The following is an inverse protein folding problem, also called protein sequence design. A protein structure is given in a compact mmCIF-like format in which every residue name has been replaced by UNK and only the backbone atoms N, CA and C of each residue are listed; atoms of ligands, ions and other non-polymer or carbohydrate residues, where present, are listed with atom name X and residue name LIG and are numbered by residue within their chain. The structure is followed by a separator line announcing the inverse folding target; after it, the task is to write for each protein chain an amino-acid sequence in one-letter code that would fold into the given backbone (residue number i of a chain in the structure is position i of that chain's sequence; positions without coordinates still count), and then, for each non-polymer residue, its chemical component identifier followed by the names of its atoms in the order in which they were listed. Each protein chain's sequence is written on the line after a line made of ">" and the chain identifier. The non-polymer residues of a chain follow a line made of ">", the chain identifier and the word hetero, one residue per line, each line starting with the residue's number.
data_IF_875156299661
#
_entry.id   IF_875156299661
#
_cell.length_a   1.000
_cell.length_b   1.000
_cell.length_c   1.000
_cell.angle_alpha   90.00
_cell.angle_beta   90.00
_cell.angle_gamma   90.00
#
_symmetry.space_group_name_H-M   'P 1'
#
loop_
_entity.id
_entity.type
_entity.pdbx_description
1 polymer ?
#
# COMPACT_ATOMS: atom_id res chain seq x y z
N UNK A 1 -65.47 -4.22 67.46
CA UNK A 1 -64.12 -4.71 67.15
C UNK A 1 -64.24 -5.45 65.87
N UNK A 2 -63.90 -4.66 65.24
CA UNK A 2 -64.39 -5.24 63.53
C UNK A 2 -63.25 -5.81 63.07
N UNK A 3 -62.96 -7.22 63.19
CA UNK A 3 -61.97 -7.98 62.45
C UNK A 3 -62.41 -7.66 61.06
N UNK A 4 -61.07 -7.45 60.15
CA UNK A 4 -60.89 -7.59 58.64
C UNK A 4 -60.48 -8.69 58.29
N UNK A 5 -60.86 -9.31 57.71
CA UNK A 5 -60.01 -10.65 57.33
C UNK A 5 -60.01 -10.15 55.71
N UNK A 6 -58.36 -10.57 55.06
CA UNK A 6 -58.04 -10.41 53.78
C UNK A 6 -58.02 -11.86 53.17
N UNK A 7 -59.04 -12.17 52.10
CA UNK A 7 -58.85 -12.59 51.43
C UNK A 7 -58.07 -12.56 50.44
N UNK A 8 -56.49 -13.61 50.31
CA UNK A 8 -55.75 -13.99 48.86
C UNK A 8 -56.22 -14.71 47.84
N UNK A 9 -56.50 -14.11 46.87
CA UNK A 9 -56.52 -15.03 45.24
C UNK A 9 -55.81 -15.36 45.11
N UNK A 10 -55.42 -16.65 44.73
CA UNK A 10 -54.18 -17.17 43.93
C UNK A 10 -54.14 -16.67 42.42
N UNK A 11 -53.17 -15.80 41.83
CA UNK A 11 -53.09 -16.06 40.69
C UNK A 11 -52.50 -17.21 40.22
N UNK A 12 -53.82 -17.72 38.85
CA UNK A 12 -53.46 -18.82 38.28
C UNK A 12 -52.24 -18.07 37.21
N UNK A 13 -51.43 -18.39 37.84
CA UNK A 13 -50.32 -18.51 35.78
C UNK A 13 -50.82 -19.65 35.04
N UNK A 14 -51.19 -19.72 33.73
CA UNK A 14 -51.53 -20.04 32.58
C UNK A 14 -50.22 -20.65 31.85
N UNK A 15 -49.75 -21.47 32.29
CA UNK A 15 -48.36 -21.65 31.30
C UNK A 15 -48.92 -22.35 29.73
N UNK A 16 -48.83 -21.79 29.25
CA UNK A 16 -49.44 -22.06 27.63
C UNK A 16 -47.77 -22.84 27.28
N UNK A 17 -48.17 -24.07 27.30
CA UNK A 17 -47.00 -25.10 26.44
C UNK A 17 -46.96 -24.96 25.06
N UNK A 18 -46.48 -24.12 24.27
CA UNK A 18 -47.06 -24.36 22.76
C UNK A 18 -45.91 -25.88 22.36
N UNK A 19 -46.32 -27.09 21.91
CA UNK A 19 -45.68 -27.65 21.14
C UNK A 19 -45.41 -27.13 20.01
N UNK A 20 -44.07 -26.76 19.99
CA UNK A 20 -43.61 -26.54 18.48
C UNK A 20 -42.83 -27.62 17.72
N UNK A 21 -43.22 -28.09 16.87
CA UNK A 21 -42.77 -29.20 16.08
C UNK A 21 -41.19 -28.88 15.87
N UNK A 22 -40.79 -30.08 16.16
CA UNK A 22 -39.41 -30.81 15.72
C UNK A 22 -38.56 -29.62 14.75
N UNK A 23 -38.53 -28.49 15.16
CA UNK A 23 -37.63 -27.70 14.05
C UNK A 23 -36.05 -28.08 14.81
N UNK A 24 -35.19 -28.47 13.86
CA UNK A 24 -34.11 -28.68 14.37
C UNK A 24 -33.22 -27.27 14.81
N UNK A 25 -33.34 -27.23 15.99
CA UNK A 25 -31.96 -26.31 16.94
C UNK A 25 -30.65 -26.18 16.05
N UNK A 26 -30.94 -24.64 14.94
CA UNK A 26 -29.70 -23.57 14.42
C UNK A 26 -29.06 -23.39 15.66
N UNK A 27 -28.22 -24.49 15.77
CA UNK A 27 -26.69 -23.74 16.67
C UNK A 27 -26.42 -22.71 16.06
N UNK A 28 -26.85 -21.72 16.52
CA UNK A 28 -26.20 -19.89 16.54
C UNK A 28 -24.50 -20.42 16.20
N UNK A 29 -24.16 -20.55 15.32
CA UNK A 29 -22.64 -20.39 15.34
C UNK A 29 -22.12 -18.94 16.12
N UNK A 30 -21.13 -19.06 16.67
CA UNK A 30 -20.53 -18.21 17.74
C UNK A 30 -19.96 -17.07 16.43
N UNK A 31 -20.36 -16.03 16.72
CA UNK A 31 -19.74 -15.21 15.52
C UNK A 31 -18.22 -15.63 15.68
N UNK A 32 -18.17 -15.60 14.06
CA UNK A 32 -16.34 -15.94 13.96
C UNK A 32 -16.01 -14.35 13.50
N UNK A 33 -15.42 -14.06 15.02
CA UNK A 33 -15.06 -12.77 15.71
C UNK A 33 -13.56 -12.39 14.73
N UNK A 34 -12.88 -13.83 13.81
CA UNK A 34 -11.52 -13.41 12.70
C UNK A 34 -12.32 -13.09 11.69
N UNK A 35 -13.17 -13.60 11.15
CA UNK A 35 -13.81 -13.27 9.85
C UNK A 35 -14.32 -11.66 9.97
N UNK A 36 -14.99 -11.30 11.03
CA UNK A 36 -15.68 -9.68 11.38
C UNK A 36 -14.27 -8.98 11.65
N UNK A 37 -13.24 -9.65 12.16
CA UNK A 37 -12.03 -8.41 12.18
C UNK A 37 -11.38 -8.17 10.43
N UNK A 38 -11.48 -8.90 9.58
CA UNK A 38 -10.88 -9.46 8.53
C UNK A 38 -11.80 -8.17 7.79
N UNK A 39 -12.98 -7.99 7.82
CA UNK A 39 -13.94 -7.38 6.83
C UNK A 39 -14.20 -6.00 7.65
N UNK A 40 -13.94 -5.72 9.17
CA UNK A 40 -13.73 -4.66 9.21
C UNK A 40 -12.31 -4.03 9.16
N UNK A 41 -11.14 -4.60 9.24
CA UNK A 41 -9.33 -4.74 8.64
C UNK A 41 -9.78 -3.87 7.10
N UNK A 42 -10.26 -4.47 6.72
CA UNK A 42 -10.57 -4.50 4.75
C UNK A 42 -11.24 -3.10 4.28
N UNK A 43 -12.83 -2.88 5.57
CA UNK A 43 -13.20 -1.40 5.39
C UNK A 43 -12.54 -0.22 5.64
N UNK A 44 -11.67 -0.35 6.33
CA UNK A 44 -10.74 0.55 7.36
C UNK A 44 -9.56 1.19 6.47
N UNK A 45 -9.20 0.09 5.16
CA UNK A 45 -7.98 0.44 4.69
C UNK A 45 -8.59 0.75 3.29
N UNK A 46 -10.24 0.76 3.10
CA UNK A 46 -11.03 1.17 2.06
C UNK A 46 -11.41 2.73 2.51
N UNK A 47 -11.65 2.49 3.52
CA UNK A 47 -11.71 4.13 3.61
C UNK A 47 -10.43 5.54 4.16
N UNK A 48 -9.32 4.60 4.41
CA UNK A 48 -8.01 5.19 4.31
C UNK A 48 -7.66 5.69 2.79
N UNK A 49 -7.97 4.80 1.64
CA UNK A 49 -7.56 5.18 0.06
C UNK A 49 -9.01 5.93 -0.24
N UNK A 50 -9.99 6.40 -0.18
CA UNK A 50 -11.03 7.64 0.23
C UNK A 50 -10.63 8.86 0.84
N UNK A 51 -9.46 8.69 1.61
CA UNK A 51 -9.18 9.60 2.45
C UNK A 51 -10.26 10.12 3.71
N UNK A 52 -11.26 8.64 3.86
CA UNK A 52 -11.44 9.13 5.05
C UNK A 52 -11.11 8.95 7.04
N UNK A 53 -10.49 9.43 6.81
CA UNK A 53 -9.60 9.30 8.44
C UNK A 53 -10.69 8.69 9.51
N UNK A 54 -11.50 9.40 9.64
CA UNK A 54 -12.38 9.24 11.13
C UNK A 54 -13.50 7.64 11.05
N UNK A 55 -13.65 7.31 9.51
CA UNK A 55 -14.00 6.19 9.29
C UNK A 55 -13.39 5.04 9.09
N UNK A 56 -11.94 5.27 8.93
CA UNK A 56 -10.41 4.62 9.07
C UNK A 56 -10.69 3.97 10.09
N UNK A 57 -10.43 4.90 11.16
CA UNK A 57 -10.38 4.55 12.34
C UNK A 57 -10.98 4.15 13.36
N UNK A 58 -12.88 4.14 13.30
CA UNK A 58 -13.66 3.49 13.67
C UNK A 58 -13.63 2.35 13.16
N UNK A 59 -13.64 1.56 11.72
CA UNK A 59 -13.44 0.22 10.95
C UNK A 59 -12.15 -0.70 11.55
N UNK A 60 -10.63 0.28 12.09
CA UNK A 60 -9.96 -0.16 12.83
C UNK A 60 -9.98 -0.82 14.24
N UNK A 61 -10.58 0.37 14.72
CA UNK A 61 -10.77 -0.20 16.55
C UNK A 61 -11.24 -1.24 16.29
N UNK A 62 -12.55 -1.43 15.73
CA UNK A 62 -13.61 -1.89 15.38
C UNK A 62 -12.75 -3.81 15.37
N UNK A 63 -12.07 -3.83 14.12
CA UNK A 63 -10.99 -4.62 14.17
C UNK A 63 -10.08 -5.40 15.11
N UNK A 64 -9.51 -4.71 15.81
CA UNK A 64 -8.94 -4.54 16.95
C UNK A 64 -9.26 -5.42 18.05
N UNK A 65 -10.98 -5.15 18.27
CA UNK A 65 -11.54 -5.34 19.40
C UNK A 65 -12.10 -6.98 19.08
N UNK A 66 -12.41 -7.12 18.16
CA UNK A 66 -12.42 -8.79 17.03
C UNK A 66 -11.35 -9.63 17.42
N UNK A 67 -10.31 -8.97 16.90
CA UNK A 67 -8.80 -9.98 16.95
C UNK A 67 -7.98 -8.86 16.70
N UNK A 68 -7.17 -8.75 18.26
CA UNK A 68 -6.37 -8.12 19.27
C UNK A 68 -5.04 -8.09 18.95
N UNK A 69 -4.55 -9.70 18.47
CA UNK A 69 -3.21 -9.88 18.26
C UNK A 69 -3.29 -10.34 16.65
N UNK A 70 -3.73 -9.57 16.10
CA UNK A 70 -3.79 -9.68 14.45
C UNK A 70 -2.72 -8.60 13.76
N UNK A 71 -1.75 -8.92 13.33
CA UNK A 71 -0.34 -8.15 12.84
C UNK A 71 -1.05 -7.20 11.97
N UNK A 72 -1.91 -7.59 10.67
CA UNK A 72 -2.55 -6.92 9.76
C UNK A 72 -3.18 -5.81 10.03
N UNK A 73 -3.87 -5.53 11.37
CA UNK A 73 -4.89 -4.78 11.90
C UNK A 73 -3.38 -3.57 12.44
N UNK A 74 -2.58 -3.71 13.04
CA UNK A 74 -1.48 -2.70 13.02
C UNK A 74 -0.73 -2.52 11.96
N UNK A 75 -0.80 -3.15 11.01
CA UNK A 75 -0.26 -2.67 9.82
C UNK A 75 -1.26 -1.25 9.06
N UNK A 76 -2.87 -2.23 9.51
CA UNK A 76 -3.90 -0.91 9.03
C UNK A 76 -3.11 0.39 10.02
N UNK A 77 -3.29 0.29 11.12
CA UNK A 77 -2.97 1.35 11.97
C UNK A 77 -1.68 1.87 11.90
N UNK A 78 -0.49 1.64 10.86
CA UNK A 78 0.66 2.18 10.94
C UNK A 78 0.06 3.32 9.18
N UNK A 79 -0.36 2.26 8.33
CA UNK A 79 -0.93 3.47 6.74
C UNK A 79 -2.20 4.55 7.47
N UNK A 80 -2.79 4.25 8.85
CA UNK A 80 -3.61 5.34 9.05
C UNK A 80 -3.06 6.66 9.51
N UNK A 81 -1.98 6.34 10.86
CA UNK A 81 -1.15 7.19 11.19
C UNK A 81 -0.32 7.91 10.54
N UNK A 82 0.28 7.40 9.27
CA UNK A 82 0.78 8.26 8.11
C UNK A 82 0.64 8.93 7.44
N UNK A 83 -1.20 8.49 7.13
CA UNK A 83 -2.20 9.51 6.19
C UNK A 83 -2.15 10.73 7.00
N UNK A 84 -2.60 10.66 8.71
CA UNK A 84 -2.64 11.82 10.02
C UNK A 84 -1.59 12.55 9.91
N UNK A 85 -0.13 11.82 9.62
CA UNK A 85 1.07 12.43 9.49
C UNK A 85 1.45 12.36 11.40
N UNK A 86 1.00 11.48 12.28
CA UNK A 86 1.17 11.03 13.49
C UNK A 86 2.68 9.72 13.50
N UNK A 87 3.19 9.91 12.93
CA UNK A 87 4.99 9.63 12.48
C UNK A 87 4.90 8.54 13.53
N UNK A 88 5.21 8.94 14.83
CA UNK A 88 5.56 8.39 16.24
C UNK A 88 4.56 7.04 16.29
N UNK A 89 3.24 7.45 16.02
CA UNK A 89 2.23 6.54 15.79
C UNK A 89 2.55 5.21 15.40
N UNK A 90 2.49 5.98 13.79
CA UNK A 90 3.07 4.98 12.73
C UNK A 90 4.09 3.99 13.26
N UNK A 91 5.34 4.33 13.88
CA UNK A 91 6.36 3.39 14.08
C UNK A 91 5.72 3.11 14.84
N UNK A 92 5.34 3.41 16.04
CA UNK A 92 5.01 1.63 17.29
C UNK A 92 3.79 1.07 16.48
N UNK A 93 3.37 1.59 15.79
CA UNK A 93 2.63 0.54 15.02
C UNK A 93 3.16 -0.69 13.98
N UNK A 94 4.22 -0.15 13.37
CA UNK A 94 4.96 -1.02 12.61
C UNK A 94 5.85 -2.04 13.67
N UNK A 95 6.40 -1.18 14.61
CA UNK A 95 7.48 -2.21 15.90
C UNK A 95 5.89 -3.09 16.43
N UNK A 96 4.86 -2.86 16.59
CA UNK A 96 4.03 -3.99 17.02
C UNK A 96 3.75 -4.85 16.27
N UNK A 97 3.46 -4.77 14.34
CA UNK A 97 3.26 -5.50 13.91
C UNK A 97 4.80 -6.62 13.61
N UNK A 98 5.67 -6.19 13.60
CA UNK A 98 7.04 -7.22 14.03
C UNK A 98 7.36 -7.89 15.25
N UNK A 99 6.48 -7.12 15.83
CA UNK A 99 6.45 -7.98 17.48
C UNK A 99 5.68 -9.07 17.59
N UNK A 100 4.32 -9.09 16.67
CA UNK A 100 3.43 -10.10 16.81
C UNK A 100 4.18 -10.61 15.82
N UNK A 101 4.62 -10.69 14.30
CA UNK A 101 4.54 -11.41 13.48
C UNK A 101 6.29 -10.94 13.28
N UNK A 102 7.06 -11.62 13.54
CA UNK A 102 8.50 -11.36 13.37
C UNK A 102 9.23 -11.53 11.84
N UNK A 103 8.49 -12.25 11.29
CA UNK A 103 9.00 -12.64 10.15
C UNK A 103 7.86 -12.15 8.76
N UNK A 104 7.29 -10.76 9.07
CA UNK A 104 6.45 -10.29 8.04
C UNK A 104 6.55 -9.22 7.05
N UNK A 105 7.01 -9.77 5.80
CA UNK A 105 8.01 -9.40 4.76
C UNK A 105 6.96 -8.21 4.43
N UNK A 106 5.91 -8.03 4.09
CA UNK A 106 4.95 -6.96 3.99
C UNK A 106 5.35 -5.62 4.38
N UNK A 107 5.43 -5.79 6.63
CA UNK A 107 5.33 -5.25 7.24
C UNK A 107 6.66 -4.40 7.04
N UNK A 108 7.49 -4.98 7.26
CA UNK A 108 9.40 -4.63 6.99
C UNK A 108 9.39 -3.81 5.76
N UNK A 109 9.10 -4.80 4.50
CA UNK A 109 8.94 -3.23 3.41
C UNK A 109 8.15 -2.00 3.53
N UNK A 110 7.14 -2.10 4.08
CA UNK A 110 6.53 -0.59 4.27
C UNK A 110 7.07 0.09 5.38
N UNK A 111 7.41 -0.46 6.59
CA UNK A 111 8.32 0.22 7.51
C UNK A 111 9.86 0.73 7.12
N UNK A 112 10.21 -0.19 6.29
CA UNK A 112 11.82 0.49 5.09
C UNK A 112 10.97 1.63 4.51
N UNK A 113 9.72 1.28 3.99
CA UNK A 113 9.49 3.18 2.58
C UNK A 113 9.10 3.83 3.68
N UNK A 114 8.15 3.92 4.62
CA UNK A 114 7.96 4.35 6.10
C UNK A 114 9.62 5.56 6.68
N UNK A 115 10.55 4.60 6.58
CA UNK A 115 11.73 5.30 7.19
C UNK A 115 12.62 5.69 5.88
N UNK A 116 12.57 5.61 4.96
CA UNK A 116 13.07 6.12 3.62
C UNK A 116 12.58 7.80 3.50
N UNK A 117 11.42 7.68 3.53
CA UNK A 117 9.94 8.94 3.37
C UNK A 117 10.49 10.04 4.30
N UNK A 118 11.44 9.73 5.60
CA UNK A 118 11.94 9.97 7.04
C UNK A 118 13.28 10.03 6.85
N UNK A 119 14.25 10.23 5.95
CA UNK A 119 15.46 10.66 5.36
C UNK A 119 16.47 9.57 6.35
N UNK A 120 15.55 8.44 7.09
CA UNK A 120 16.05 7.29 7.75
C UNK A 120 16.77 6.15 7.18
N UNK A 121 18.03 6.61 5.84
CA UNK A 121 17.87 5.51 5.03
C UNK A 121 18.75 4.00 5.27
N UNK A 122 19.69 4.20 5.99
CA UNK A 122 20.13 3.15 6.68
C UNK A 122 19.19 2.34 7.25
N UNK A 123 18.34 2.78 8.13
CA UNK A 123 17.40 2.26 8.82
C UNK A 123 16.11 1.64 7.56
N UNK A 124 15.93 2.20 7.08
CA UNK A 124 15.21 2.00 5.55
C UNK A 124 15.89 0.59 4.92
N UNK A 125 16.86 0.69 4.59
CA UNK A 125 17.63 -0.54 4.52
C UNK A 125 17.77 -1.65 5.02
N UNK A 126 17.85 -1.86 6.08
CA UNK A 126 17.97 -2.71 7.03
C UNK A 126 16.85 -3.25 6.89
N UNK A 127 15.16 -2.92 7.19
CA UNK A 127 14.33 -3.21 7.42
C UNK A 127 13.64 -3.92 5.20
N UNK A 128 14.44 -2.99 4.00
CA UNK A 128 14.23 -3.92 3.10
C UNK A 128 14.76 -5.29 3.12
N UNK A 129 15.98 -5.36 3.23
CA UNK A 129 16.94 -6.31 3.34
C UNK A 129 16.10 -7.78 4.59
N UNK A 130 15.54 -7.18 5.49
CA UNK A 130 15.19 -8.19 6.42
C UNK A 130 13.84 -8.57 5.69
N UNK A 131 12.96 -8.18 5.06
CA UNK A 131 11.84 -8.52 4.12
C UNK A 131 12.11 -9.34 3.08
N UNK A 132 13.47 -8.81 2.15
CA UNK A 132 14.04 -9.92 1.34
C UNK A 132 14.39 -11.25 1.95
N UNK A 133 15.00 -11.22 2.87
CA UNK A 133 15.38 -12.47 3.27
C UNK A 133 14.62 -13.30 4.29
N UNK A 134 13.24 -13.09 3.87
CA UNK A 134 12.21 -13.93 4.66
C UNK A 134 11.67 -15.37 3.42
N UNK A 135 11.78 -16.53 3.86
CA UNK A 135 11.10 -17.63 3.52
C UNK A 135 9.93 -17.06 2.60
N UNK A 136 9.96 -17.07 1.51
CA UNK A 136 8.39 -17.30 1.00
C UNK A 136 7.89 -15.85 0.46
N UNK A 137 9.08 -15.21 0.89
CA UNK A 137 8.25 -13.80 0.56
C UNK A 137 8.16 -13.40 -1.30
N UNK A 138 6.98 -13.05 -1.57
CA UNK A 138 6.09 -13.24 -2.70
C UNK A 138 6.89 -11.47 -3.36
N UNK A 139 6.67 -10.53 -2.78
CA UNK A 139 6.99 -9.20 -3.27
C UNK A 139 8.33 -8.66 -3.46
N UNK A 140 9.20 -9.46 -3.97
CA UNK A 140 10.42 -9.63 -3.94
C UNK A 140 11.34 -8.36 -5.19
N UNK A 141 10.35 -8.43 -5.90
CA UNK A 141 10.80 -7.16 -6.86
C UNK A 141 9.93 -5.55 -6.56
N UNK A 142 8.74 -5.78 -5.63
CA UNK A 142 8.34 -4.09 -5.27
C UNK A 142 9.46 -3.88 -4.17
N UNK A 143 10.33 -4.76 -3.21
CA UNK A 143 10.86 -4.47 -2.60
C UNK A 143 12.25 -3.94 -2.72
N UNK A 144 13.00 -4.71 -3.89
CA UNK A 144 13.93 -3.96 -4.32
C UNK A 144 13.54 -2.62 -5.29
N UNK A 145 12.67 -2.27 -5.81
CA UNK A 145 12.36 -1.37 -6.19
C UNK A 145 11.94 -0.13 -5.37
N UNK A 146 11.41 -0.41 -3.89
CA UNK A 146 11.40 0.26 -3.08
C UNK A 146 12.95 1.16 -2.35
N UNK A 147 13.46 0.05 -2.50
CA UNK A 147 14.88 -0.29 -1.88
C UNK A 147 15.96 0.71 -2.84
N UNK A 148 15.62 0.72 -4.38
CA UNK A 148 16.46 1.79 -5.05
C UNK A 148 16.05 2.58 -4.97
N UNK A 149 14.61 3.39 -4.91
CA UNK A 149 13.95 4.25 -4.70
C UNK A 149 14.91 4.98 -3.74
N UNK A 150 15.11 4.28 -2.97
CA UNK A 150 15.60 4.92 -1.47
C UNK A 150 17.04 5.34 -1.37
N UNK A 151 17.54 4.29 -1.92
CA UNK A 151 19.10 4.43 -2.07
C UNK A 151 19.01 5.61 -3.15
N UNK A 152 18.28 5.77 -4.01
CA UNK A 152 18.72 7.24 -5.22
C UNK A 152 18.57 8.61 -4.62
N UNK A 153 17.21 8.28 -3.49
CA UNK A 153 17.10 10.07 -2.66
C UNK A 153 18.43 9.89 -1.76
N UNK A 154 18.67 8.77 -1.37
CA UNK A 154 20.23 8.49 -0.05
C UNK A 154 21.51 9.29 -0.98
N UNK A 155 21.53 9.15 -2.70
CA UNK A 155 22.28 9.61 -3.27
C UNK A 155 23.56 8.22 -3.28
N UNK A 156 22.84 7.17 -3.11
CA UNK A 156 24.03 6.12 -3.22
C UNK A 156 23.39 5.13 -4.34
N UNK A 157 23.75 6.03 -5.66
CA UNK A 157 23.66 6.02 -6.94
C UNK A 157 23.66 4.16 -7.16
N UNK A 158 25.07 3.63 -7.03
CA UNK A 158 25.59 2.39 -7.14
C UNK A 158 24.49 1.29 -6.78
N UNK A 159 24.19 1.72 -5.52
CA UNK A 159 23.35 0.76 -4.77
C UNK A 159 22.25 0.81 -5.37
N UNK A 160 21.54 1.55 -5.51
CA UNK A 160 20.10 2.01 -6.35
C UNK A 160 20.14 1.04 -7.68
N UNK A 161 21.35 1.31 -8.53
CA UNK A 161 21.32 0.33 -9.80
C UNK A 161 21.25 -1.22 -9.61
N UNK A 162 22.14 -1.32 -8.86
CA UNK A 162 22.26 -3.11 -7.95
C UNK A 162 21.25 -3.34 -7.83
N UNK A 163 19.68 -2.40 -7.07
CA UNK A 163 18.73 -3.19 -6.27
C UNK A 163 17.71 -3.16 -7.49
N UNK A 164 17.54 -1.66 -8.65
CA UNK A 164 16.79 -2.06 -9.45
C UNK A 164 16.74 -3.36 -10.40
N UNK A 165 18.06 -3.65 -10.82
CA UNK A 165 18.91 -4.74 -11.58
C UNK A 165 17.98 -6.13 -11.19
N UNK A 166 18.07 -5.50 -9.64
CA UNK A 166 17.83 -7.20 -8.88
C UNK A 166 15.97 -7.36 -8.87
N UNK A 167 15.18 -6.18 -8.94
CA UNK A 167 13.96 -6.26 -9.04
C UNK A 167 13.21 -6.17 -10.42
N UNK A 168 14.50 -6.01 -11.55
CA UNK A 168 13.79 -5.93 -12.72
C UNK A 168 14.16 -8.02 -13.19
N UNK A 169 14.54 -8.30 -12.29
CA UNK A 169 15.13 -10.01 -12.26
C UNK A 169 14.32 -10.60 -11.91
N UNK A 170 13.30 -10.50 -11.00
CA UNK A 170 12.07 -10.66 -10.63
C UNK A 170 10.31 -10.52 -10.96
N UNK A 171 10.42 -9.19 -11.85
CA UNK A 171 9.87 -8.72 -12.72
C UNK A 171 10.13 -8.51 -13.87
N UNK A 172 10.68 -8.59 -15.11
CA UNK A 172 11.23 -7.86 -15.66
C UNK A 172 10.30 -7.52 -17.08
N UNK A 173 8.85 -7.38 -16.77
CA UNK A 173 7.89 -6.57 -17.53
C UNK A 173 6.91 -5.99 -16.58
N UNK A 174 7.57 -5.14 -15.38
CA UNK A 174 6.64 -4.58 -14.64
C UNK A 174 6.64 -3.31 -15.22
N UNK A 175 5.56 -2.52 -15.61
CA UNK A 175 6.30 -1.40 -16.71
C UNK A 175 6.33 0.15 -15.88
N UNK A 176 6.51 0.33 -14.54
CA UNK A 176 6.82 1.52 -13.31
C UNK A 176 8.34 0.91 -13.38
N UNK A 177 8.41 -0.06 -12.89
CA UNK A 177 10.12 -0.27 -13.15
C UNK A 177 10.83 -0.14 -14.21
N UNK A 178 10.57 -0.29 -15.28
CA UNK A 178 10.79 0.12 -16.29
C UNK A 178 11.65 1.35 -17.06
N UNK A 179 10.31 2.17 -16.22
CA UNK A 179 10.54 3.76 -16.45
C UNK A 179 10.74 4.32 -15.40
N UNK A 180 11.27 3.94 -14.24
CA UNK A 180 12.59 4.47 -13.44
C UNK A 180 14.11 3.62 -13.62
N UNK A 181 14.20 2.97 -14.37
CA UNK A 181 15.33 2.23 -14.75
C UNK A 181 15.62 3.66 -15.51
N UNK A 182 14.84 3.94 -16.97
CA UNK A 182 14.85 4.87 -17.92
C UNK A 182 15.49 6.28 -17.10
N UNK A 183 14.48 6.37 -16.25
CA UNK A 183 14.50 7.85 -15.43
C UNK A 183 16.23 8.15 -14.85
N UNK A 184 16.69 6.76 -14.29
CA UNK A 184 17.74 6.47 -13.92
C UNK A 184 19.18 6.49 -14.47
N UNK A 185 18.59 5.83 -15.57
CA UNK A 185 20.22 5.63 -16.65
C UNK A 185 19.39 7.11 -17.10
N UNK A 186 19.25 8.23 -17.86
CA UNK A 186 19.00 9.35 -18.15
C UNK A 186 20.01 10.23 -17.04
N UNK A 187 19.41 10.17 -15.62
CA UNK A 187 20.68 10.65 -14.60
C UNK A 187 22.38 10.40 -14.91
N UNK A 188 22.34 8.86 -15.31
CA UNK A 188 23.72 8.63 -15.47
C UNK A 188 24.90 8.69 -16.58
N UNK A 189 23.59 9.60 -17.87
CA UNK A 189 23.96 9.51 -19.65
C UNK A 189 23.92 8.20 -20.29
N UNK A 190 23.28 7.17 -19.50
CA UNK A 190 23.57 5.65 -20.42
C UNK A 190 22.16 5.92 -21.18
N UNK A 191 22.47 6.67 -22.15
CA UNK A 191 21.18 7.17 -23.14
C UNK A 191 20.86 5.58 -24.06
N UNK A 192 22.23 4.61 -24.15
CA UNK A 192 21.37 3.68 -24.95
C UNK A 192 20.50 2.29 -24.04
N UNK A 193 20.93 2.41 -22.52
CA UNK A 193 20.15 2.06 -21.86
C UNK A 193 18.82 2.46 -21.78
N UNK A 194 18.81 3.73 -21.11
CA UNK A 194 17.13 4.16 -21.07
C UNK A 194 16.58 4.04 -22.50
N UNK A 195 17.07 3.84 -23.34
CA UNK A 195 16.31 3.47 -24.93
C UNK A 195 15.97 2.15 -25.18
N UNK A 196 16.77 2.02 -24.58
CA UNK A 196 16.59 -0.47 -23.95
C UNK A 196 15.16 -0.15 -23.58
N UNK A 197 14.86 0.59 -22.19
CA UNK A 197 13.70 0.52 -21.03
C UNK A 197 12.47 0.59 -21.94
N UNK A 198 12.99 2.14 -22.51
CA UNK A 198 11.51 2.62 -23.32
C UNK A 198 11.34 1.42 -24.01
N UNK A 199 12.20 0.68 -24.83
CA UNK A 199 11.60 0.05 -25.76
C UNK A 199 10.68 -1.40 -25.48
N UNK A 200 11.37 -1.55 -24.02
CA UNK A 200 11.02 -2.38 -23.26
C UNK A 200 8.93 -2.69 -22.50
N UNK A 201 9.66 -1.10 -22.15
CA UNK A 201 8.10 -0.57 -21.42
C UNK A 201 6.92 -0.32 -22.87
N UNK A 202 7.58 -0.37 -24.32
CA UNK A 202 6.16 -0.30 -25.19
C UNK A 202 5.66 -1.69 -25.32
N UNK A 203 6.38 -2.69 -25.13
CA UNK A 203 6.35 -3.80 -25.41
C UNK A 203 5.34 -4.35 -24.54
N UNK A 204 4.61 -3.71 -23.53
CA UNK A 204 4.44 -4.17 -22.15
C UNK A 204 3.10 -3.23 -21.80
N UNK A 205 3.38 -1.83 -22.00
CA UNK A 205 2.22 -0.99 -21.93
C UNK A 205 1.98 -0.06 -22.84
N UNK A 206 0.84 0.78 -23.26
CA UNK A 206 0.40 1.82 -23.82
C UNK A 206 1.18 3.03 -22.82
N UNK A 207 1.53 4.27 -24.06
CA UNK A 207 2.34 5.47 -23.85
C UNK A 207 1.37 6.14 -22.35
N UNK A 208 2.02 6.39 -21.48
CA UNK A 208 1.52 7.33 -20.55
C UNK A 208 2.60 8.72 -20.33
N UNK A 209 1.98 9.86 -19.79
CA UNK A 209 2.72 10.90 -19.80
C UNK A 209 4.28 10.86 -19.18
N UNK A 210 4.56 9.95 -18.33
CA UNK A 210 5.95 9.72 -17.43
C UNK A 210 6.77 8.82 -18.96
N UNK A 211 6.22 7.66 -19.80
CA UNK A 211 6.79 7.33 -20.90
C UNK A 211 7.31 8.55 -21.92
N UNK A 212 6.68 9.12 -22.41
CA UNK A 212 6.31 10.07 -23.86
C UNK A 212 7.43 11.46 -22.91
N UNK A 213 7.34 11.83 -21.86
CA UNK A 213 7.98 12.77 -20.88
C UNK A 213 10.02 12.09 -20.76
N UNK A 214 10.01 10.80 -20.73
CA UNK A 214 11.20 10.29 -20.91
C UNK A 214 11.99 10.01 -22.02
N UNK A 215 10.81 9.78 -23.02
CA UNK A 215 11.54 9.73 -24.32
C UNK A 215 11.76 10.84 -24.68
N UNK A 216 11.22 12.27 -24.48
CA UNK A 216 11.69 13.66 -24.61
C UNK A 216 12.81 14.15 -24.33
N UNK A 217 12.71 13.47 -22.71
CA UNK A 217 14.15 13.76 -22.16
C UNK A 217 15.22 12.69 -22.89
N UNK A 218 15.38 11.87 -23.32
CA UNK A 218 16.37 10.86 -23.96
C UNK A 218 16.03 11.61 -25.32
N UNK A 219 15.76 12.25 -26.20
CA UNK A 219 15.75 12.73 -27.56
C UNK A 219 16.57 14.29 -27.37
N UNK A 220 15.91 15.31 -25.97
CA UNK A 220 16.88 16.18 -25.66
C UNK A 220 18.44 15.84 -25.52
N UNK A 221 19.05 14.83 -24.45
CA UNK A 221 20.36 14.33 -24.35
C UNK A 221 20.66 13.90 -25.67
N UNK A 222 19.82 13.10 -26.85
CA UNK A 222 20.97 12.41 -28.01
C UNK A 222 20.86 13.72 -29.62
N UNK A 223 20.47 15.25 -28.81
CA UNK A 223 20.51 16.52 -29.69
C UNK A 223 19.76 15.84 -30.93
N UNK A 224 18.14 15.66 -30.53
CA UNK A 224 17.01 14.95 -32.19
C UNK A 224 15.65 16.08 -31.44
N UNK A 225 16.19 17.17 -31.72
CA UNK A 225 15.18 18.17 -31.75
C UNK A 225 13.70 17.55 -32.97
N UNK A 226 13.83 17.41 -33.68
CA UNK A 226 12.72 16.69 -34.39
C UNK A 226 11.84 15.68 -33.59
N UNK A 227 12.43 14.46 -33.02
CA UNK A 227 11.71 13.30 -31.70
C UNK A 227 11.43 14.44 -30.75
N UNK A 228 12.52 15.07 -30.09
CA UNK A 228 11.46 15.91 -28.79
C UNK A 228 10.70 17.06 -29.30
N UNK A 229 10.23 17.29 -30.54
CA UNK A 229 8.64 17.90 -30.62
C UNK A 229 7.87 17.31 -30.99
N UNK A 230 8.34 16.02 -31.67
CA UNK A 230 7.05 14.90 -32.17
C UNK A 230 6.66 14.56 -30.50
N UNK A 231 7.02 14.13 -29.35
CA UNK A 231 6.88 13.45 -27.94
C UNK A 231 6.33 14.27 -27.29
N UNK A 232 6.72 16.15 -27.23
CA UNK A 232 6.10 16.97 -26.52
C UNK A 232 4.74 17.41 -27.06
N UNK A 233 4.75 17.33 -28.68
CA UNK A 233 3.25 17.50 -29.00
C UNK A 233 2.55 15.86 -28.40
N UNK A 234 2.55 14.79 -28.77
CA UNK A 234 1.76 13.83 -28.39
C UNK A 234 1.90 14.02 -26.77
N UNK A 235 1.98 14.57 -25.90
CA UNK A 235 1.91 15.08 -24.16
C UNK A 235 1.25 15.77 -24.19
N UNK A 236 0.89 16.91 -25.01
CA UNK A 236 0.01 17.95 -24.65
C UNK A 236 -1.37 17.01 -25.38
N UNK A 237 -1.68 16.55 -26.49
CA UNK A 237 -2.35 16.02 -27.13
C UNK A 237 -2.74 14.90 -26.32
N UNK A 238 -2.26 13.83 -25.78
CA UNK A 238 -2.70 13.09 -25.12
C UNK A 238 -3.17 13.00 -23.47
N UNK A 239 -2.17 13.95 -23.12
CA UNK A 239 -1.94 14.48 -21.33
C UNK A 239 -2.15 15.71 -21.29
N UNK A 240 -3.02 16.39 -21.43
CA UNK A 240 -3.05 18.29 -21.43
C UNK A 240 -2.89 18.40 -20.02
N UNK A 241 -3.74 17.94 -19.33
CA UNK A 241 -3.47 18.26 -17.77
C UNK A 241 -2.42 17.68 -16.94
N UNK A 242 -1.58 17.01 -17.63
CA UNK A 242 -0.11 17.01 -16.64
C UNK A 242 0.52 17.47 -16.26
N UNK A 243 1.44 17.45 -14.84
CA UNK A 243 2.88 18.09 -14.90
C UNK A 243 3.60 18.36 -15.97
N UNK A 244 3.81 17.14 -16.48
CA UNK A 244 4.80 17.13 -17.76
C UNK A 244 4.25 17.64 -19.41
N UNK A 245 3.14 17.80 -19.34
CA UNK A 245 2.53 18.73 -20.38
C UNK A 245 2.56 20.20 -19.96
N UNK A 246 2.66 20.73 -19.01
CA UNK A 246 2.65 22.24 -18.43
C UNK A 246 4.20 22.21 -18.78
N UNK A 247 5.28 21.60 -17.83
CA UNK A 247 6.56 21.41 -17.94
C UNK A 247 7.49 21.75 -19.53
N UNK A 248 6.74 20.86 -20.65
CA UNK A 248 6.77 20.97 -21.88
C UNK A 248 6.49 22.56 -22.50
N UNK A 249 5.72 22.80 -22.18
CA UNK A 249 4.58 23.98 -22.52
C UNK A 249 5.52 25.50 -21.91
N UNK A 250 6.18 25.25 -20.84
CA UNK A 250 7.20 26.22 -20.18
C UNK A 250 8.21 25.60 -20.31
N UNK A 251 8.91 24.98 -21.50
CA UNK A 251 10.50 24.96 -22.17
C UNK A 251 11.24 24.37 -20.70
N UNK A 252 10.73 24.36 -19.87
CA UNK A 252 11.15 22.97 -18.62
C UNK A 252 11.67 22.13 -18.55
N UNK A 253 12.59 21.67 -19.43
CA UNK A 253 12.48 19.89 -20.24
C UNK A 253 14.42 19.75 -19.87
#
# INVERSE_FOLDING_TARGET
>A
MIGVVLTALPACVTQTSVVGQQGTAHEVSSPDLKAAAKTRLELGLEYLRKGNAEQAKFNLDRAQGYDPDNPDIYLGYAYFYQSVRDDAAAERAYRKVLDLSPQHGDAMNNYGAFLCSRGRYDEADRMFNLAIAQPHYAKLSDTYENAALCATQSGKKDKASEYYRLALGYNPRKPGLLLDLTAAALERGETLQAGSYLSRFSEVSSETAESLWLRLRLAQVLDKPAQLHQYGSQLVELFPNSQQAKRYLANDY
#
